data_IF_192308091885
#
_entry.id   IF_192308091885
#
_cell.length_a   1.000
_cell.length_b   1.000
_cell.length_c   1.000
_cell.angle_alpha   90.00
_cell.angle_beta   90.00
_cell.angle_gamma   90.00
#
_symmetry.space_group_name_H-M   'P 1'
#
loop_
_entity.id
_entity.type
_entity.pdbx_description
1 polymer ?
#
# COMPACT_ATOMS: atom_id res chain seq x y z
N UNK A 1 -15.51 21.02 2.56
CA UNK A 1 -15.79 19.33 2.56
C UNK A 1 -14.58 18.54 2.03
N UNK A 2 -14.04 19.27 1.12
CA UNK A 2 -12.64 18.36 0.57
C UNK A 2 -11.67 18.29 1.78
N UNK A 3 -11.32 19.70 2.57
CA UNK A 3 -10.63 18.69 3.75
C UNK A 3 -10.94 17.26 4.42
N UNK A 4 -12.16 17.05 4.74
CA UNK A 4 -12.91 16.07 5.60
C UNK A 4 -12.52 15.17 5.24
N UNK A 5 -12.67 14.88 3.43
CA UNK A 5 -12.14 13.74 2.39
C UNK A 5 -10.84 13.26 2.30
N UNK A 6 -9.82 14.53 2.12
CA UNK A 6 -8.26 14.15 2.44
C UNK A 6 -8.36 13.62 3.82
N UNK A 7 -8.71 14.27 4.37
CA UNK A 7 -8.31 13.70 6.28
C UNK A 7 -8.84 11.97 6.05
N UNK A 8 -9.83 11.84 5.68
CA UNK A 8 -10.50 10.35 5.54
C UNK A 8 -9.82 9.28 5.12
N UNK A 9 -9.56 9.93 3.50
CA UNK A 9 -8.33 9.56 2.42
C UNK A 9 -7.13 8.99 3.00
N UNK A 10 -6.54 9.84 4.08
CA UNK A 10 -5.11 9.90 4.61
C UNK A 10 -5.20 8.62 5.53
N UNK A 11 -6.01 8.64 6.40
CA UNK A 11 -6.65 7.60 7.62
C UNK A 11 -6.84 6.50 7.22
N UNK A 12 -7.42 6.25 5.75
CA UNK A 12 -7.99 4.91 5.23
C UNK A 12 -6.64 4.76 4.69
N UNK A 13 -5.65 5.18 3.80
CA UNK A 13 -4.55 5.04 3.26
C UNK A 13 -3.19 4.50 4.47
N UNK A 14 -3.21 5.18 5.47
CA UNK A 14 -2.50 4.31 6.51
C UNK A 14 -3.26 3.22 7.12
N UNK A 15 -4.45 3.10 7.29
CA UNK A 15 -5.18 1.98 7.61
C UNK A 15 -4.93 0.80 6.74
N UNK A 16 -5.12 0.79 5.57
CA UNK A 16 -4.84 -0.01 4.70
C UNK A 16 -3.21 -0.52 4.61
N UNK A 17 -2.37 -0.01 4.26
CA UNK A 17 -0.92 -0.13 4.42
C UNK A 17 -0.64 -0.48 6.06
N UNK A 18 -1.42 -0.34 6.86
CA UNK A 18 -1.04 -0.91 8.20
C UNK A 18 -1.82 -2.82 7.96
N UNK A 19 -3.00 -2.55 7.53
CA UNK A 19 -3.50 -4.37 7.43
C UNK A 19 -2.53 -4.94 6.31
N UNK A 20 -2.13 -4.15 5.12
CA UNK A 20 -1.39 -4.84 4.62
C UNK A 20 0.09 -5.66 5.22
N UNK A 21 0.73 -4.61 6.07
CA UNK A 21 1.79 -5.06 6.77
C UNK A 21 2.12 -5.65 7.87
N UNK A 22 0.59 -6.06 8.85
CA UNK A 22 0.21 -6.97 9.51
C UNK A 22 -0.49 -8.45 9.02
N UNK A 23 -1.18 -8.54 7.87
CA UNK A 23 -1.59 -9.40 6.97
C UNK A 23 -0.72 -10.33 6.51
N UNK A 24 -0.46 -11.65 6.77
CA UNK A 24 0.68 -12.63 5.85
C UNK A 24 0.00 -13.67 4.81
N UNK A 25 -1.75 -13.37 5.15
CA UNK A 25 -2.69 -14.53 3.92
C UNK A 25 -3.06 -13.43 2.89
N UNK A 26 -3.36 -13.91 1.65
CA UNK A 26 -3.78 -13.30 0.75
C UNK A 26 -5.05 -12.46 0.15
N UNK A 27 -6.12 -12.39 1.62
CA UNK A 27 -7.29 -11.18 1.84
C UNK A 27 -6.88 -10.28 2.80
N UNK A 28 -6.25 -10.35 3.42
CA UNK A 28 -5.22 -9.46 4.30
C UNK A 28 -4.77 -8.41 3.47
N UNK A 29 -3.79 -8.58 2.47
CA UNK A 29 -3.00 -8.14 1.69
C UNK A 29 -3.73 -7.21 0.75
N UNK A 30 -4.73 -8.18 0.06
CA UNK A 30 -5.38 -7.37 -1.33
C UNK A 30 -6.40 -6.74 -0.33
N UNK A 31 -7.17 -6.73 0.36
CA UNK A 31 -7.72 -5.01 1.49
C UNK A 31 -6.99 -4.32 1.84
N UNK A 32 -5.74 -4.37 2.18
CA UNK A 32 -4.69 -3.96 2.97
C UNK A 32 -4.61 -3.29 1.65
N UNK A 33 -4.23 -3.84 0.59
CA UNK A 33 -3.35 -3.13 -1.02
C UNK A 33 -4.92 -2.12 -1.62
N UNK A 34 -6.39 -2.05 -1.43
CA UNK A 34 -7.47 -1.86 -1.74
C UNK A 34 -7.69 -0.77 -1.25
N UNK A 35 -7.57 -1.12 0.14
CA UNK A 35 -7.69 -0.02 0.97
C UNK A 35 -6.35 1.41 0.76
N UNK A 36 -5.45 0.85 0.94
CA UNK A 36 -4.20 1.91 0.92
C UNK A 36 -4.55 2.96 -0.56
N UNK A 37 -4.89 2.14 -1.78
CA UNK A 37 -4.91 2.49 -3.01
C UNK A 37 -6.40 3.45 -2.56
N UNK A 38 -7.03 3.00 -2.68
CA UNK A 38 -8.42 3.52 -1.84
C UNK A 38 -8.22 4.68 -1.24
N UNK A 39 -7.46 5.10 -0.49
CA UNK A 39 -7.52 6.35 0.72
C UNK A 39 -6.21 7.08 -0.20
N UNK A 40 -6.05 6.46 -0.79
CA UNK A 40 -4.47 7.75 -1.90
C UNK A 40 -5.42 8.39 -3.22
N UNK A 41 -6.26 7.81 -3.65
CA UNK A 41 -7.70 7.78 -4.54
C UNK A 41 -8.58 9.06 -3.81
N UNK A 42 -8.83 8.75 -3.02
CA UNK A 42 -9.63 9.69 -2.05
C UNK A 42 -8.89 11.04 -2.18
N UNK A 43 -8.21 11.09 -1.47
CA UNK A 43 -7.04 12.10 -1.52
C UNK A 43 -7.03 12.95 -2.57
N UNK A 44 -6.47 12.36 -4.12
CA UNK A 44 -6.12 12.86 -5.30
C UNK A 44 -7.76 13.43 -6.11
N UNK A 45 -9.11 12.45 -5.28
CA UNK A 45 -10.12 13.45 -5.74
C UNK A 45 -10.34 14.42 -4.91
N UNK A 46 -10.44 14.67 -4.15
CA UNK A 46 -10.30 16.13 -3.09
C UNK A 46 -9.42 16.96 -3.56
N UNK A 47 -8.13 16.24 -4.19
CA UNK A 47 -7.70 18.01 -5.09
C UNK A 47 -8.02 18.23 -6.25
N UNK A 48 -9.00 17.44 -6.79
CA UNK A 48 -9.83 18.22 -8.14
C UNK A 48 -9.24 17.00 -8.99
N UNK A 49 -8.31 16.23 -8.86
CA UNK A 49 -7.54 15.30 -10.34
C UNK A 49 -8.32 14.10 -10.26
N UNK A 50 -9.79 13.66 -11.06
CA UNK A 50 -10.60 12.32 -10.83
C UNK A 50 -9.48 11.41 -11.67
N UNK A 51 -8.35 12.22 -12.89
CA UNK A 51 -7.98 11.25 -13.39
C UNK A 51 -6.86 10.42 -13.09
N UNK A 52 -5.92 11.20 -12.08
CA UNK A 52 -4.82 10.16 -11.28
C UNK A 52 -5.74 9.71 -10.18
N UNK A 53 -6.82 9.76 -9.39
CA UNK A 53 -7.49 8.80 -8.75
C UNK A 53 -7.91 7.84 -9.35
N UNK A 54 -8.79 8.29 -10.66
CA UNK A 54 -8.56 6.83 -11.49
C UNK A 54 -8.04 5.78 -11.32
N UNK A 55 -6.56 6.25 -12.12
CA UNK A 55 -5.15 5.31 -12.06
C UNK A 55 -4.98 5.15 -11.43
N UNK A 56 -4.75 5.40 -9.92
CA UNK A 56 -4.49 4.75 -8.64
C UNK A 56 -5.52 3.54 -8.48
N UNK A 57 -6.63 4.43 -7.88
CA UNK A 57 -7.52 3.12 -8.00
C UNK A 57 -7.79 1.65 -9.03
N UNK A 58 -7.82 2.12 -10.19
CA UNK A 58 -7.67 0.71 -10.83
C UNK A 58 -6.53 -0.07 -11.03
N UNK A 59 -5.44 0.81 -10.81
CA UNK A 59 -3.78 0.09 -10.66
C UNK A 59 -4.22 -0.88 -9.24
N UNK A 60 -4.54 -0.25 -7.98
CA UNK A 60 -4.38 -0.95 -6.93
C UNK A 60 -5.35 -2.04 -7.10
N UNK A 61 -6.53 -2.05 -7.95
CA UNK A 61 -7.46 -3.24 -7.85
C UNK A 61 -7.30 -4.17 -9.04
N UNK A 62 -6.49 -3.99 -9.68
CA UNK A 62 -5.94 -4.92 -10.84
C UNK A 62 -4.83 -5.57 -10.19
N UNK A 63 -4.24 -4.79 -9.35
CA UNK A 63 -2.98 -5.42 -8.75
C UNK A 63 -3.51 -6.59 -7.39
N UNK A 64 -4.46 -5.99 -6.61
CA UNK A 64 -5.17 -6.93 -6.03
C UNK A 64 -5.36 -8.14 -6.64
N UNK A 65 -6.50 -7.57 -7.80
CA UNK A 65 -7.10 -8.99 -8.17
C UNK A 65 -5.83 -10.25 -8.71
N UNK A 66 -4.84 -9.81 -9.55
CA UNK A 66 -3.87 -10.21 -10.16
C UNK A 66 -3.07 -11.18 -8.87
N UNK A 67 -2.88 -10.40 -7.59
CA UNK A 67 -1.79 -11.37 -7.05
C UNK A 67 -3.02 -11.82 -5.60
N UNK A 68 -4.29 -12.17 -5.52
CA UNK A 68 -5.68 -13.01 -5.82
C UNK A 68 -5.94 -14.13 -6.02
N UNK A 69 -5.48 -14.11 -7.37
CA UNK A 69 -5.85 -15.18 -8.38
C UNK A 69 -4.38 -16.14 -8.19
N UNK A 70 -3.48 -15.34 -7.77
CA UNK A 70 -2.39 -16.09 -7.97
C UNK A 70 -1.58 -16.84 -6.41
N UNK A 71 -2.03 -16.42 -5.57
CA UNK A 71 -1.72 -16.59 -4.16
C UNK A 71 -2.37 -17.66 -3.26
N UNK A 72 -2.03 -19.00 -3.23
CA UNK A 72 -2.67 -20.30 -2.79
C UNK A 72 -2.86 -20.39 -0.96
N UNK A 73 -2.74 -19.77 -0.63
CA UNK A 73 -2.78 -19.44 0.94
C UNK A 73 -3.76 -18.68 1.09
N UNK A 74 -4.87 -19.67 1.59
CA UNK A 74 -6.58 -19.46 1.88
C UNK A 74 -6.21 -18.60 3.54
N UNK A 75 -6.98 -17.31 3.74
CA UNK A 75 -7.24 -16.58 4.64
C UNK A 75 -7.22 -15.49 5.19
N UNK A 76 -7.19 -14.93 6.47
CA UNK A 76 -6.95 -13.68 6.67
C UNK A 76 -5.47 -13.28 7.49
N UNK A 77 -4.44 -14.06 7.91
CA UNK A 77 -3.32 -14.33 8.50
C UNK A 77 -2.59 -13.14 9.25
N UNK A 78 -3.92 -12.57 9.59
CA UNK A 78 -3.98 -11.58 10.41
C UNK A 78 -3.29 -11.97 12.00
N UNK A 79 -2.42 -11.13 12.17
CA UNK A 79 -1.17 -11.56 13.69
C UNK A 79 -0.76 -12.93 14.07
N UNK A 80 0.20 -12.87 12.53
CA UNK A 80 1.49 -14.45 13.02
C UNK A 80 2.14 -14.14 14.20
N UNK A 81 2.32 -15.09 15.05
CA UNK A 81 3.64 -15.04 16.40
C UNK A 81 4.86 -14.35 15.93
N UNK A 82 5.18 -13.23 16.90
CA UNK A 82 6.25 -12.28 16.70
C UNK A 82 5.79 -10.82 15.49
N UNK A 83 4.32 -10.61 15.52
CA UNK A 83 3.84 -9.54 14.82
C UNK A 83 4.13 -7.82 15.99
N UNK A 84 4.85 -7.72 16.97
CA UNK A 84 5.09 -7.31 18.12
C UNK A 84 6.01 -5.57 17.27
N UNK A 85 7.47 -6.20 16.64
CA UNK A 85 8.02 -5.15 15.46
C UNK A 85 6.93 -4.70 14.61
N UNK A 86 5.99 -5.05 13.68
CA UNK A 86 5.37 -4.83 13.13
C UNK A 86 4.42 -3.84 13.40
N UNK A 87 3.56 -3.70 14.74
CA UNK A 87 2.68 -2.99 15.04
C UNK A 87 3.54 -1.88 15.74
N UNK A 88 4.32 -2.34 15.93
CA UNK A 88 5.36 -0.60 16.68
C UNK A 88 5.63 0.06 15.15
N UNK A 89 6.32 -0.53 14.25
CA UNK A 89 6.14 0.46 13.21
C UNK A 89 4.71 0.64 11.89
N UNK A 90 3.99 0.52 12.19
CA UNK A 90 2.46 1.24 11.92
C UNK A 90 2.05 2.20 13.07
N UNK A 91 2.33 1.83 14.22
CA UNK A 91 2.18 2.75 15.26
C UNK A 91 3.11 3.88 14.84
N UNK A 92 4.55 3.54 14.66
CA UNK A 92 5.46 5.12 14.30
C UNK A 92 5.14 5.84 13.31
N UNK A 93 4.74 5.04 12.05
CA UNK A 93 4.56 5.39 10.56
C UNK A 93 3.53 6.42 10.80
N UNK A 94 2.14 6.08 11.98
CA UNK A 94 1.23 6.63 11.77
C UNK A 94 1.58 8.32 12.33
N UNK A 95 1.89 7.91 13.53
CA UNK A 95 2.14 9.09 13.87
C UNK A 95 3.24 10.02 13.58
N UNK A 96 4.27 9.40 12.70
CA UNK A 96 4.89 10.32 11.60
C UNK A 96 4.65 10.88 10.70
N UNK A 97 3.61 10.39 9.96
CA UNK A 97 2.95 11.17 9.33
C UNK A 97 1.62 11.97 9.75
N UNK A 98 0.90 11.73 11.19
CA UNK A 98 0.21 13.03 11.96
C UNK A 98 1.14 14.00 11.88
N UNK A 99 2.57 13.62 12.35
CA UNK A 99 3.30 14.88 12.80
C UNK A 99 3.99 15.76 11.28
N UNK A 100 4.09 15.09 10.39
CA UNK A 100 4.32 15.51 9.14
C UNK A 100 3.31 16.52 8.45
N UNK A 101 2.19 15.49 8.57
CA UNK A 101 0.85 16.76 8.21
C UNK A 101 0.52 18.14 9.22
N UNK A 102 0.46 17.78 10.39
CA UNK A 102 0.69 19.04 11.27
C UNK A 102 1.27 20.09 11.39
N UNK A 103 3.06 19.38 11.32
CA UNK A 103 4.35 20.31 11.69
C UNK A 103 4.52 21.07 10.63
N UNK A 104 4.65 20.59 9.38
CA UNK A 104 5.75 20.97 8.45
C UNK A 104 4.88 21.74 7.13
N UNK A 105 3.81 21.54 7.30
CA UNK A 105 2.72 21.99 5.38
C UNK A 105 1.51 22.87 6.02
N UNK A 106 1.78 24.29 5.54
CA UNK A 106 0.98 25.06 6.19
C UNK A 106 -0.35 25.49 4.57
N UNK A 107 0.09 24.67 3.93
CA UNK A 107 -0.84 24.88 2.73
C UNK A 107 -2.49 23.68 2.90
N UNK A 108 -3.62 24.24 2.72
CA UNK A 108 -4.79 23.29 2.64
C UNK A 108 -4.27 22.58 1.35
N UNK A 109 -4.27 21.27 1.38
CA UNK A 109 -4.74 20.29 0.46
C UNK A 109 -3.60 19.26 -0.19
N UNK A 110 -2.40 20.37 -0.54
CA UNK A 110 -1.45 19.39 -0.87
C UNK A 110 -0.56 18.29 -0.11
N UNK A 111 -0.52 18.44 1.55
CA UNK A 111 -0.01 17.77 2.45
C UNK A 111 -0.35 16.53 2.67
N UNK A 112 -1.88 16.45 2.52
CA UNK A 112 -2.34 15.24 2.73
C UNK A 112 -2.01 13.69 1.60
N UNK A 113 -1.60 14.11 0.50
CA UNK A 113 -1.54 13.48 -0.73
C UNK A 113 0.12 12.83 -0.46
N UNK A 114 1.01 14.06 -0.30
CA UNK A 114 1.89 13.68 -0.31
C UNK A 114 2.90 12.80 1.21
N UNK A 115 1.49 13.16 2.61
CA UNK A 115 2.24 12.36 3.45
C UNK A 115 1.55 10.90 3.26
N UNK A 116 0.23 10.55 2.09
CA UNK A 116 -0.46 9.20 2.15
C UNK A 116 0.82 8.73 1.30
N UNK A 117 1.20 9.23 0.41
CA UNK A 117 2.38 8.42 -0.11
C UNK A 117 3.76 8.40 0.57
N UNK A 118 3.89 8.93 1.09
CA UNK A 118 5.40 8.79 2.04
C UNK A 118 4.64 7.55 3.37
N UNK A 119 3.74 7.66 3.96
CA UNK A 119 3.27 6.42 4.52
C UNK A 119 3.30 5.10 3.61
N UNK A 120 2.97 5.16 2.41
CA UNK A 120 2.85 3.70 1.48
C UNK A 120 4.31 3.13 1.32
N UNK A 121 5.15 4.72 1.31
CA UNK A 121 6.38 4.12 0.60
C UNK A 121 7.22 3.77 1.71
N UNK A 122 6.89 4.08 3.72
CA UNK A 122 7.95 3.77 4.30
C UNK A 122 7.25 2.14 4.97
N UNK A 123 6.05 2.30 4.75
CA UNK A 123 5.37 1.04 5.34
C UNK A 123 5.68 -0.35 4.38
N UNK A 124 5.80 0.45 3.24
CA UNK A 124 6.19 -1.35 2.17
C UNK A 124 7.48 -1.49 2.43
N UNK A 125 8.85 -0.44 2.64
CA UNK A 125 9.74 -0.87 2.71
C UNK A 125 10.38 -0.90 4.07
N UNK A 126 9.69 -0.94 5.46
CA UNK A 126 9.69 -1.50 6.39
C UNK A 126 9.10 -2.94 6.35
N UNK A 127 8.29 -3.37 5.73
CA UNK A 127 8.06 -4.86 5.84
C UNK A 127 8.92 -5.19 4.67
N UNK A 128 9.19 -4.73 3.21
CA UNK A 128 10.80 -5.32 2.43
C UNK A 128 11.70 -5.88 3.28
N UNK A 129 11.98 -5.01 4.31
CA UNK A 129 13.20 -5.44 5.15
C UNK A 129 12.86 -6.57 6.55
N UNK A 130 11.80 -6.76 6.20
CA UNK A 130 11.05 -7.56 7.37
C UNK A 130 10.37 -8.70 6.81
N UNK A 131 10.47 -9.20 5.60
CA UNK A 131 10.00 -9.81 4.97
C UNK A 131 10.13 -11.12 5.00
N UNK A 132 11.01 -12.56 5.50
CA UNK A 132 11.19 -13.64 5.09
C UNK A 132 10.42 -14.27 3.74
N UNK A 133 9.28 -13.89 3.24
CA UNK A 133 8.45 -14.90 2.78
C UNK A 133 8.38 -13.62 1.17
N UNK A 134 9.37 -13.99 0.19
CA UNK A 134 9.24 -13.90 -1.15
C UNK A 134 7.60 -13.10 -2.03
N UNK A 135 6.63 -13.88 -1.71
CA UNK A 135 5.41 -13.56 -2.10
C UNK A 135 4.71 -12.23 -1.01
N UNK A 136 4.93 -12.34 0.16
CA UNK A 136 4.76 -10.76 1.24
C UNK A 136 5.49 -10.10 0.41
N UNK A 137 6.80 -9.91 -0.14
CA UNK A 137 7.48 -8.80 -0.46
C UNK A 137 6.77 -8.28 -1.78
N UNK A 138 6.12 -8.73 -2.72
CA UNK A 138 5.61 -8.40 -3.69
C UNK A 138 4.86 -7.48 -4.02
N UNK A 139 3.88 -7.70 -2.53
CA UNK A 139 2.51 -6.88 -2.15
C UNK A 139 2.87 -5.76 -1.54
N UNK A 140 4.34 -5.75 -0.68
CA UNK A 140 5.32 -4.49 -0.21
C UNK A 140 5.58 -3.65 -1.01
N UNK A 141 6.01 -4.19 -2.94
CA UNK A 141 6.88 -3.60 -3.28
C UNK A 141 5.80 -2.85 -4.38
N UNK A 142 5.12 -3.67 -4.89
CA UNK A 142 3.56 -2.86 -5.15
C UNK A 142 3.23 -1.31 -4.63
N UNK A 143 3.13 -1.91 -3.10
CA UNK A 143 2.39 -0.49 -1.94
C UNK A 143 4.27 0.60 -1.75
N UNK A 144 4.97 0.34 -2.18
CA UNK A 144 6.13 1.24 -2.53
C UNK A 144 6.24 1.95 -3.89
N UNK A 145 5.76 1.35 -4.72
CA UNK A 145 5.71 1.68 -5.96
C UNK A 145 4.34 2.46 -6.80
N UNK A 146 3.28 1.98 -5.89
CA UNK A 146 2.48 3.19 -5.84
C UNK A 146 2.50 4.07 -5.35
N UNK A 147 2.85 3.90 -3.76
CA UNK A 147 3.54 5.61 -3.51
C UNK A 147 4.67 6.44 -4.24
N UNK A 148 5.44 5.56 -4.47
CA UNK A 148 6.39 6.48 -5.84
C UNK A 148 6.00 7.34 -6.32
N UNK A 149 5.09 6.36 -7.53
CA UNK A 149 4.19 6.90 -8.69
C UNK A 149 3.34 8.25 -8.47
N UNK A 150 2.78 8.27 -7.33
CA UNK A 150 1.99 8.78 -6.81
C UNK A 150 2.98 10.36 -6.26
N UNK A 151 3.49 10.55 -5.96
CA UNK A 151 4.58 11.13 -5.09
C UNK A 151 5.19 12.08 -6.36
N UNK A 152 5.78 10.95 -7.51
CA UNK A 152 6.13 11.81 -9.08
C UNK A 152 5.01 12.31 -9.82
N UNK A 153 4.00 11.78 -9.62
CA UNK A 153 3.24 12.32 -10.50
C UNK A 153 2.53 13.94 -9.84
N UNK A 154 2.59 14.05 -8.92
CA UNK A 154 2.24 15.47 -7.88
C UNK A 154 3.81 16.54 -7.78
N UNK A 155 4.89 15.81 -8.25
CA UNK A 155 6.33 16.44 -8.28
C UNK A 155 6.89 17.04 -9.86
N UNK A 156 5.83 16.41 -10.23
CA UNK A 156 5.92 16.91 -12.27
C UNK A 156 4.60 17.41 -12.71
N UNK A 157 4.16 17.05 -11.59
CA UNK A 157 2.26 17.44 -12.14
C UNK A 157 1.99 16.91 -13.59
N UNK A 158 2.47 15.31 -14.03
CA UNK A 158 2.42 14.56 -14.84
C UNK A 158 1.79 13.24 -14.51
N UNK A 159 0.38 12.71 -15.15
CA UNK A 159 -0.41 12.01 -15.19
C UNK A 159 0.45 10.39 -15.73
N UNK A 160 1.22 10.90 -16.26
CA UNK A 160 2.42 9.60 -16.34
C UNK A 160 2.95 9.01 -15.56
N UNK A 161 3.22 9.60 -14.36
CA UNK A 161 4.18 8.85 -13.43
C UNK A 161 3.24 8.14 -12.30
N UNK A 162 1.58 8.64 -12.13
CA UNK A 162 1.17 7.44 -11.94
C UNK A 162 0.62 7.02 -12.72
N UNK A 163 0.49 6.71 -13.96
CA UNK A 163 0.36 5.20 -14.65
C UNK A 163 1.43 4.92 -14.59
N UNK A 164 2.87 4.95 -14.35
CA UNK A 164 4.08 4.32 -14.63
C UNK A 164 3.64 3.25 -12.93
N UNK A 165 3.68 4.18 -12.18
CA UNK A 165 3.33 3.40 -10.20
C UNK A 165 2.26 2.12 -10.77
N UNK A 166 1.28 3.03 -11.30
CA UNK A 166 -0.14 1.37 -11.20
C UNK A 166 -0.04 0.35 -12.24
N UNK A 167 1.08 0.70 -13.13
CA UNK A 167 1.55 -0.31 -14.12
C UNK A 167 2.55 -1.26 -13.64
N UNK A 168 3.73 -0.81 -13.05
CA UNK A 168 4.65 -1.21 -12.03
C UNK A 168 4.01 -1.94 -11.05
N UNK A 169 3.01 -1.58 -10.34
CA UNK A 169 2.19 -2.55 -9.38
C UNK A 169 1.42 -3.63 -9.63
N UNK A 170 1.10 -3.52 -11.15
CA UNK A 170 0.34 -5.27 -11.79
C UNK A 170 1.74 -5.87 -12.07
N UNK A 171 2.36 -5.36 -12.41
CA UNK A 171 3.59 -5.98 -12.97
C UNK A 171 4.26 -7.07 -12.28
N UNK A 172 4.20 -6.14 -11.24
CA UNK A 172 5.27 -6.75 -9.56
C UNK A 172 4.16 -8.22 -9.05
N UNK A 173 2.70 -8.20 -9.43
CA UNK A 173 1.99 -8.73 -9.00
C UNK A 173 1.56 -10.22 -9.70
N UNK A 174 2.02 -9.79 -11.29
CA UNK A 174 2.32 -11.01 -12.19
C UNK A 174 4.02 -11.17 -12.14
N UNK A 175 4.87 -11.31 -11.70
CA UNK A 175 5.93 -12.29 -11.62
C UNK A 175 5.78 -13.51 -10.65
N UNK A 176 6.04 -14.06 -11.56
CA UNK A 176 6.24 -15.81 -10.88
C UNK A 176 6.91 -16.19 -9.86
N UNK A 177 6.43 -16.93 -8.95
CA UNK A 177 7.39 -16.95 -7.55
C UNK A 177 7.38 -18.46 -7.53
N UNK A 178 8.26 -19.17 -6.96
CA UNK A 178 8.70 -20.85 -7.03
C UNK A 178 7.54 -21.40 -6.53
N UNK A 179 7.19 -22.34 -6.79
CA UNK A 179 6.68 -23.39 -6.16
C UNK A 179 7.03 -23.70 -4.99
N UNK A 180 6.02 -24.03 -4.28
CA UNK A 180 5.92 -24.11 -2.90
C UNK A 180 6.90 -25.89 -3.00
N UNK A 181 8.56 -25.75 -2.29
CA UNK A 181 8.64 -27.28 -1.75
C UNK A 181 7.61 -27.87 -0.91
N UNK A 182 6.94 -28.98 -1.29
CA UNK A 182 6.72 -30.07 -0.67
C UNK A 182 7.58 -30.65 0.93
N UNK A 183 6.82 -30.40 1.50
CA UNK A 183 7.78 -30.40 2.73
C UNK A 183 7.35 -31.89 2.74
N UNK A 184 8.15 -33.00 2.19
CA UNK A 184 8.02 -34.55 1.99
C UNK A 184 6.69 -34.70 3.36
N UNK A 185 5.87 -35.47 3.46
CA UNK A 185 4.93 -36.16 4.39
C UNK A 185 5.69 -36.84 5.13
N UNK A 186 6.48 -36.73 6.22
CA UNK A 186 7.55 -37.26 7.38
C UNK A 186 6.16 -38.40 7.30
N UNK A 187 6.95 -39.37 7.00
CA UNK A 187 5.88 -40.90 7.99
C UNK A 187 6.61 -40.97 9.41
N UNK A 188 5.53 -41.29 9.67
CA UNK A 188 5.17 -41.84 11.37
C UNK A 188 3.81 -43.14 11.69
#
# INVERSE_FOLDING_TARGET
MSAAIAAGGLVLAWLGASVLVLSEARRGLAIGLLSAAGGLAAVRAAEGDLVEAGLLLGGGLLAAVAGLRRNRRRGWGLLPPGSTPRIVLCVVAGAGALWLATGLLDSPGEWQARSAAAILIALGAGRLLAAGDPRAMLWAASLVVLGAGALAAMAASETTAALIGAVAAVALNLIPTPPDEEVPAGGG
#
